data_IF_715076827538
#
_entry.id   IF_715076827538
#
_cell.length_a   1.000
_cell.length_b   1.000
_cell.length_c   1.000
_cell.angle_alpha   90.00
_cell.angle_beta   90.00
_cell.angle_gamma   90.00
#
_symmetry.space_group_name_H-M   'P 1'
#
loop_
_entity.id
_entity.type
_entity.pdbx_description
1 polymer ?
#
# COMPACT_ATOMS: atom_id res chain seq x y z
N UNK A 1 -7.44 -16.14 25.61
CA UNK A 1 -6.88 -17.39 25.24
C UNK A 1 -7.74 -18.53 26.49
N UNK A 2 -9.10 -18.63 25.74
CA UNK A 2 -10.23 -19.58 26.63
C UNK A 2 -10.22 -21.29 26.58
N UNK A 3 -9.65 -21.21 24.86
CA UNK A 3 -9.03 -22.22 24.31
C UNK A 3 -8.37 -22.93 25.33
N UNK A 4 -7.26 -22.88 25.57
CA UNK A 4 -6.44 -23.50 26.32
C UNK A 4 -6.81 -23.45 27.48
N UNK A 5 -8.13 -22.71 28.21
CA UNK A 5 -9.22 -23.32 29.49
C UNK A 5 -9.71 -24.41 29.12
N UNK A 6 -10.28 -24.51 27.98
CA UNK A 6 -10.78 -25.73 27.46
C UNK A 6 -10.54 -26.99 27.51
N UNK A 7 -8.97 -27.24 26.89
CA UNK A 7 -8.12 -27.99 27.10
C UNK A 7 -7.92 -28.40 28.55
N UNK A 8 -8.25 -27.63 29.85
CA UNK A 8 -7.45 -28.01 31.13
C UNK A 8 -8.64 -28.31 31.62
N UNK A 9 -10.36 -27.78 31.31
CA UNK A 9 -11.42 -28.44 31.95
C UNK A 9 -11.59 -29.80 31.39
N UNK A 10 -11.59 -30.24 30.15
CA UNK A 10 -11.60 -31.24 29.56
C UNK A 10 -10.53 -32.45 30.57
N UNK A 11 -9.19 -32.28 30.68
CA UNK A 11 -7.92 -32.69 31.34
C UNK A 11 -8.42 -33.13 33.06
N UNK A 12 -9.45 -32.18 33.84
CA UNK A 12 -9.65 -32.15 34.77
C UNK A 12 -11.03 -32.67 35.00
N UNK A 13 -11.81 -32.58 33.93
CA UNK A 13 -13.37 -32.59 34.20
C UNK A 13 -14.24 -34.32 34.49
N UNK A 14 -13.30 -35.37 34.17
CA UNK A 14 -13.48 -36.48 34.09
C UNK A 14 -15.12 -37.17 33.22
N UNK A 15 -15.35 -36.46 31.85
CA UNK A 15 -16.13 -36.29 31.51
C UNK A 15 -16.11 -37.39 31.03
N UNK A 16 -16.96 -38.66 30.74
CA UNK A 16 -17.05 -40.13 29.60
C UNK A 16 -18.64 -40.02 29.46
N UNK A 17 -18.16 -40.49 28.59
CA UNK A 17 -19.83 -40.91 27.41
C UNK A 17 -19.68 -42.42 27.49
N UNK A 18 -20.75 -42.57 28.23
CA UNK A 18 -21.56 -43.91 28.55
C UNK A 18 -21.78 -44.58 27.52
N UNK A 19 -22.36 -44.68 26.48
CA UNK A 19 -22.51 -45.63 25.21
C UNK A 19 -21.61 -44.85 23.88
N UNK A 20 -21.06 -46.49 23.45
CA UNK A 20 -20.24 -46.10 22.33
C UNK A 20 -20.56 -45.75 21.13
N UNK A 21 -22.21 -45.73 21.00
CA UNK A 21 -22.51 -45.27 20.29
C UNK A 21 -22.52 -43.88 20.13
N UNK A 22 -22.73 -43.06 21.17
CA UNK A 22 -23.18 -42.17 21.72
C UNK A 22 -21.22 -40.86 21.11
N UNK A 23 -20.64 -42.10 21.64
CA UNK A 23 -19.19 -42.04 21.55
C UNK A 23 -18.93 -41.44 20.20
N UNK A 24 -18.92 -42.66 19.51
CA UNK A 24 -18.99 -42.49 17.95
C UNK A 24 -19.24 -41.51 16.84
N UNK A 25 -20.91 -40.75 17.69
CA UNK A 25 -21.85 -39.97 17.28
C UNK A 25 -20.96 -38.51 17.36
N UNK A 26 -20.69 -38.09 18.80
CA UNK A 26 -19.52 -37.05 19.37
C UNK A 26 -18.44 -36.87 18.83
N UNK A 27 -17.90 -38.00 18.36
CA UNK A 27 -16.21 -37.96 17.54
C UNK A 27 -16.53 -37.62 15.92
N UNK A 28 -17.28 -38.22 15.39
CA UNK A 28 -17.62 -37.88 14.11
C UNK A 28 -18.40 -36.46 14.23
N UNK A 29 -19.02 -35.73 14.97
CA UNK A 29 -19.49 -34.88 14.85
C UNK A 29 -18.41 -33.37 15.38
N UNK A 30 -17.21 -33.81 16.25
CA UNK A 30 -16.49 -32.84 16.37
C UNK A 30 -14.91 -32.95 15.36
N UNK A 31 -14.63 -34.13 15.11
CA UNK A 31 -14.35 -34.06 13.30
C UNK A 31 -14.51 -33.10 12.27
N UNK A 32 -15.95 -33.07 12.23
CA UNK A 32 -17.01 -32.75 10.89
C UNK A 32 -16.93 -31.36 11.27
N UNK A 33 -17.36 -30.92 12.74
CA UNK A 33 -16.50 -29.06 13.47
C UNK A 33 -15.49 -28.85 12.89
N UNK A 34 -14.28 -29.47 13.23
CA UNK A 34 -12.74 -28.98 12.61
C UNK A 34 -13.07 -28.49 11.19
N UNK A 35 -13.05 -30.17 10.40
CA UNK A 35 -13.06 -30.29 8.89
C UNK A 35 -13.77 -28.45 8.00
N UNK A 36 -15.02 -28.02 8.90
CA UNK A 36 -15.97 -27.23 8.43
C UNK A 36 -15.37 -26.36 9.20
N UNK A 37 -14.33 -26.09 9.92
CA UNK A 37 -14.28 -24.79 10.29
C UNK A 37 -12.44 -24.78 9.58
N UNK A 38 -11.84 -25.83 8.70
CA UNK A 38 -10.78 -25.66 7.52
C UNK A 38 -11.31 -25.33 6.30
N UNK A 39 -12.71 -25.49 5.99
CA UNK A 39 -13.27 -25.12 4.65
C UNK A 39 -13.76 -24.04 4.78
N UNK A 40 -14.69 -23.61 5.68
CA UNK A 40 -15.41 -22.26 5.38
C UNK A 40 -15.42 -21.08 6.23
N UNK A 41 -13.59 -21.45 6.98
CA UNK A 41 -13.25 -20.05 7.50
C UNK A 41 -12.20 -19.38 6.36
N UNK A 42 -12.51 -17.85 6.13
CA UNK A 42 -11.75 -17.28 5.26
C UNK A 42 -10.81 -16.02 6.07
N UNK A 43 -10.37 -15.23 5.12
CA UNK A 43 -9.81 -14.15 5.53
C UNK A 43 -10.80 -12.69 6.09
N UNK A 44 -11.75 -13.29 6.08
CA UNK A 44 -13.59 -12.68 6.43
C UNK A 44 -13.79 -12.82 7.45
N UNK A 45 -13.37 -14.14 7.92
CA UNK A 45 -13.47 -14.63 9.33
C UNK A 45 -13.20 -13.62 10.71
N UNK A 46 -13.85 -13.35 11.32
CA UNK A 46 -13.09 -12.51 12.75
C UNK A 46 -12.45 -13.53 13.60
N UNK A 47 -11.39 -13.74 13.63
CA UNK A 47 -10.68 -14.48 14.14
C UNK A 47 -8.99 -13.88 15.17
N UNK A 48 -8.64 -14.22 15.94
CA UNK A 48 -9.83 -15.12 16.90
C UNK A 48 -10.96 -14.39 17.22
N UNK A 49 -11.97 -15.40 17.74
CA UNK A 49 -13.30 -14.65 18.58
C UNK A 49 -14.25 -15.55 18.67
N UNK A 50 -15.61 -15.93 18.41
CA UNK A 50 -16.78 -16.27 18.56
C UNK A 50 -16.51 -17.71 17.31
N UNK A 51 -15.72 -17.41 16.33
CA UNK A 51 -15.67 -18.49 15.28
C UNK A 51 -15.00 -19.00 15.80
N UNK A 52 -13.56 -19.16 16.68
CA UNK A 52 -12.93 -20.29 17.28
C UNK A 52 -13.80 -21.37 18.38
N UNK A 53 -14.94 -21.27 18.63
CA UNK A 53 -16.02 -22.16 19.39
C UNK A 53 -16.30 -23.08 18.44
N UNK A 54 -16.16 -23.40 17.43
CA UNK A 54 -16.86 -24.01 16.71
C UNK A 54 -15.34 -25.75 16.37
N UNK A 55 -14.15 -24.86 16.23
CA UNK A 55 -13.12 -25.77 16.13
C UNK A 55 -12.87 -25.98 17.34
N UNK A 56 -12.91 -25.39 18.53
CA UNK A 56 -12.25 -25.75 19.91
C UNK A 56 -13.10 -26.91 20.50
N UNK A 57 -14.48 -26.69 20.51
CA UNK A 57 -15.76 -27.11 20.66
C UNK A 57 -15.66 -28.75 20.36
N UNK A 58 -15.25 -28.42 19.01
CA UNK A 58 -15.03 -29.79 17.92
C UNK A 58 -13.49 -30.64 18.08
N UNK A 59 -13.02 -29.81 18.76
CA UNK A 59 -11.70 -30.51 19.26
C UNK A 59 -11.78 -31.16 20.41
N UNK A 60 -12.64 -30.43 21.45
CA UNK A 60 -13.18 -31.04 22.82
C UNK A 60 -13.50 -32.27 23.05
N UNK A 61 -14.82 -31.68 21.98
CA UNK A 61 -15.84 -33.21 22.09
C UNK A 61 -14.99 -34.30 21.28
N UNK A 62 -14.43 -34.68 20.38
CA UNK A 62 -13.17 -35.19 19.88
C UNK A 62 -12.47 -35.96 20.64
N UNK A 63 -11.61 -35.54 21.79
CA UNK A 63 -10.94 -35.69 22.74
C UNK A 63 -11.85 -36.68 23.53
N UNK A 64 -12.49 -36.35 24.09
CA UNK A 64 -13.62 -36.67 25.17
C UNK A 64 -14.01 -37.96 24.74
N UNK A 65 -14.78 -37.69 23.43
CA UNK A 65 -15.45 -39.28 22.83
C UNK A 65 -14.47 -40.20 22.72
N UNK A 66 -12.82 -39.80 22.27
CA UNK A 66 -12.04 -41.17 22.33
C UNK A 66 -11.48 -41.76 23.72
N UNK A 67 -11.27 -40.46 24.43
CA UNK A 67 -11.07 -40.81 25.95
C UNK A 67 -11.85 -42.35 26.33
N UNK A 68 -13.42 -42.04 26.20
CA UNK A 68 -14.24 -42.60 26.71
C UNK A 68 -14.48 -43.92 25.76
N UNK A 69 -14.06 -44.10 24.59
CA UNK A 69 -14.42 -45.15 23.98
C UNK A 69 -13.41 -45.14 22.34
N UNK A 70 -13.26 -46.62 21.92
CA UNK A 70 -11.84 -46.42 21.15
C UNK A 70 -12.89 -46.70 19.42
N UNK A 71 -13.37 -45.04 19.18
CA UNK A 71 -14.03 -45.13 17.96
C UNK A 71 -13.38 -45.43 16.66
N UNK A 72 -14.24 -45.75 15.30
CA UNK A 72 -13.57 -45.41 14.29
C UNK A 72 -12.51 -44.67 13.74
N UNK A 73 -13.33 -43.29 13.96
CA UNK A 73 -12.57 -42.12 13.72
C UNK A 73 -11.24 -41.72 14.54
N UNK A 74 -11.19 -42.13 15.94
CA UNK A 74 -9.92 -42.01 16.34
C UNK A 74 -8.99 -43.02 16.70
N UNK A 75 -9.37 -44.41 15.84
CA UNK A 75 -8.57 -45.47 15.26
C UNK A 75 -8.19 -44.87 13.98
N UNK A 76 -8.81 -44.32 12.86
CA UNK A 76 -8.05 -43.94 11.94
C UNK A 76 -7.13 -43.00 12.24
N UNK A 77 -7.45 -41.58 12.78
CA UNK A 77 -6.08 -40.60 13.52
C UNK A 77 -5.24 -41.01 14.56
N UNK A 78 -4.77 -42.48 14.79
CA UNK A 78 -4.28 -43.13 15.72
C UNK A 78 -3.28 -44.02 14.41
N UNK A 79 -2.89 -43.57 13.18
CA UNK A 79 -2.89 -43.95 12.61
C UNK A 79 -1.22 -43.80 12.63
N UNK A 80 -0.17 -44.57 12.44
CA UNK A 80 1.61 -44.12 12.60
C UNK A 80 1.90 -42.69 11.99
N UNK A 81 1.30 -42.61 10.22
CA UNK A 81 1.97 -41.33 9.86
C UNK A 81 0.98 -40.52 10.45
N UNK A 82 0.06 -40.39 11.16
CA UNK A 82 -0.93 -39.08 11.79
C UNK A 82 0.16 -38.94 13.06
N UNK A 83 0.13 -40.05 13.80
CA UNK A 83 0.49 -39.75 15.06
C UNK A 83 2.17 -39.01 14.99
N UNK A 84 2.70 -39.69 14.27
CA UNK A 84 4.43 -39.03 13.44
C UNK A 84 3.77 -37.44 13.77
N UNK A 85 3.24 -37.03 12.66
CA UNK A 85 2.90 -35.62 12.22
C UNK A 85 2.11 -35.25 13.71
N UNK A 86 1.61 -35.60 14.44
CA UNK A 86 1.07 -34.99 16.09
C UNK A 86 2.27 -34.67 16.68
N UNK A 87 3.03 -36.08 16.67
CA UNK A 87 4.36 -35.97 17.42
C UNK A 87 5.36 -34.32 17.27
N UNK A 88 5.92 -34.55 15.96
CA UNK A 88 6.39 -33.01 15.22
C UNK A 88 5.98 -31.94 15.12
N UNK A 89 4.51 -31.99 15.41
CA UNK A 89 3.78 -30.53 15.23
C UNK A 89 3.91 -29.39 15.95
N UNK A 90 4.74 -29.35 17.13
CA UNK A 90 5.38 -28.02 17.55
C UNK A 90 6.52 -27.74 17.03
N UNK A 91 7.39 -28.53 16.99
CA UNK A 91 8.56 -27.99 15.88
C UNK A 91 8.16 -27.92 14.54
N UNK A 92 7.45 -28.72 13.98
CA UNK A 92 6.82 -28.26 12.43
C UNK A 92 6.34 -26.40 12.59
N UNK A 93 5.48 -26.21 13.43
CA UNK A 93 4.95 -24.62 13.75
C UNK A 93 6.26 -23.93 13.78
N UNK A 94 7.18 -24.38 14.86
CA UNK A 94 8.54 -23.12 14.30
C UNK A 94 9.48 -23.27 12.81
N UNK A 95 9.51 -24.61 12.38
CA UNK A 95 10.30 -24.38 11.23
C UNK A 95 9.53 -24.19 9.59
N UNK A 96 8.27 -24.14 9.81
CA UNK A 96 7.71 -24.30 8.23
C UNK A 96 7.12 -22.62 7.98
N UNK A 97 7.26 -21.69 8.70
CA UNK A 97 6.94 -20.19 8.95
C UNK A 97 8.50 -19.84 8.18
N UNK A 98 9.75 -19.59 9.05
CA UNK A 98 11.06 -19.45 8.60
C UNK A 98 11.50 -20.09 6.96
N UNK A 99 10.82 -20.90 7.01
CA UNK A 99 11.14 -21.42 5.18
C UNK A 99 10.20 -21.05 4.37
N UNK A 100 9.18 -20.97 4.62
CA UNK A 100 8.06 -20.29 2.94
C UNK A 100 8.50 -18.57 3.14
N UNK A 101 8.73 -17.92 4.76
CA UNK A 101 9.03 -16.62 3.97
C UNK A 101 10.58 -16.38 3.85
N UNK A 102 11.45 -17.09 4.38
CA UNK A 102 13.04 -16.95 3.79
C UNK A 102 12.47 -17.28 1.87
N UNK A 103 12.00 -18.42 1.77
CA UNK A 103 11.71 -18.45 0.05
C UNK A 103 11.36 -17.40 -0.18
N UNK A 104 10.09 -16.79 0.08
CA UNK A 104 9.09 -16.12 -0.26
C UNK A 104 9.81 -14.75 -1.16
N UNK A 105 10.88 -14.76 0.09
CA UNK A 105 12.02 -13.26 0.15
C UNK A 105 12.79 -13.00 -0.96
N UNK A 106 13.18 -14.16 -0.74
CA UNK A 106 14.99 -14.65 -1.70
C UNK A 106 14.10 -15.04 -3.54
N UNK A 107 12.44 -15.08 -3.75
CA UNK A 107 12.17 -15.35 -4.83
C UNK A 107 11.39 -14.08 -5.30
N UNK A 108 11.51 -13.31 -6.66
CA UNK A 108 11.02 -12.35 -7.39
C UNK A 108 9.51 -13.03 -7.69
N UNK A 109 9.34 -14.39 -8.16
CA UNK A 109 8.51 -14.74 -8.63
C UNK A 109 7.74 -15.69 -7.41
N UNK A 110 6.18 -15.67 -7.82
CA UNK A 110 5.69 -17.00 -6.95
C UNK A 110 6.46 -18.34 -6.96
N UNK A 111 6.55 -18.82 -5.74
CA UNK A 111 7.03 -20.14 -5.73
C UNK A 111 6.37 -21.44 -6.39
N UNK A 112 7.37 -22.34 -7.39
CA UNK A 112 6.86 -22.76 -8.10
C UNK A 112 6.36 -24.06 -7.54
N UNK A 113 5.18 -24.84 -8.13
CA UNK A 113 4.78 -25.77 -7.27
C UNK A 113 5.87 -26.80 -6.58
N UNK A 114 6.96 -27.05 -7.05
CA UNK A 114 8.02 -27.91 -7.21
C UNK A 114 8.64 -27.42 -6.21
N UNK A 115 9.01 -26.00 -5.84
CA UNK A 115 9.58 -25.42 -4.76
C UNK A 115 8.57 -25.57 -3.14
N UNK A 116 7.78 -25.16 -3.79
CA UNK A 116 6.33 -25.58 -2.49
C UNK A 116 6.80 -27.69 -1.91
N UNK A 117 6.78 -28.10 -2.64
CA UNK A 117 6.77 -29.11 -2.25
C UNK A 117 8.26 -29.43 -1.64
N UNK A 118 9.17 -29.17 -2.27
CA UNK A 118 10.75 -29.04 -1.82
C UNK A 118 10.58 -28.38 -0.45
N UNK A 119 10.12 -27.23 -0.08
CA UNK A 119 10.01 -26.47 1.21
C UNK A 119 9.16 -26.81 1.99
N UNK A 120 7.63 -27.96 1.80
CA UNK A 120 6.89 -28.98 2.66
C UNK A 120 7.78 -30.34 3.39
N UNK A 121 8.85 -30.71 2.53
CA UNK A 121 9.73 -31.76 2.86
C UNK A 121 10.39 -31.65 3.60
N UNK A 122 11.69 -29.81 3.14
CA UNK A 122 12.20 -29.43 3.88
C UNK A 122 12.08 -29.38 5.51
N UNK A 123 10.44 -28.55 5.59
CA UNK A 123 9.88 -28.42 6.76
C UNK A 123 9.82 -29.67 8.04
N UNK A 124 9.33 -30.71 7.04
CA UNK A 124 8.71 -31.83 7.79
C UNK A 124 10.36 -32.65 8.64
N UNK A 125 11.10 -32.54 7.50
CA UNK A 125 12.86 -33.03 8.24
C UNK A 125 13.34 -32.28 9.07
N UNK A 126 13.15 -31.03 8.73
CA UNK A 126 14.05 -30.22 9.84
C UNK A 126 13.15 -29.97 11.44
N UNK A 127 11.73 -30.48 11.34
CA UNK A 127 10.90 -30.38 12.25
C UNK A 127 11.27 -31.94 13.08
N UNK A 128 11.29 -33.22 12.01
CA UNK A 128 11.96 -34.21 12.75
C UNK A 128 13.63 -34.39 13.61
N UNK A 129 14.05 -33.72 12.80
CA UNK A 129 15.56 -33.34 13.72
C UNK A 129 15.46 -33.02 14.70
N UNK A 130 14.57 -31.41 14.59
CA UNK A 130 14.72 -30.70 16.17
C UNK A 130 13.65 -31.43 17.16
N UNK A 131 12.61 -32.51 16.95
CA UNK A 131 11.76 -33.16 17.94
C UNK A 131 13.04 -34.21 18.41
N UNK A 132 13.76 -35.22 17.41
CA UNK A 132 14.93 -35.91 17.45
C UNK A 132 15.51 -36.13 18.75
N UNK A 133 15.98 -34.27 18.33
CA UNK A 133 17.41 -33.96 18.69
C UNK A 133 17.73 -32.78 19.62
N UNK A 134 16.31 -32.08 19.85
CA UNK A 134 16.23 -30.86 20.65
C UNK A 134 14.99 -31.43 21.45
N UNK A 135 13.74 -31.41 20.98
CA UNK A 135 12.30 -31.82 21.94
C UNK A 135 12.65 -32.85 22.70
N UNK A 136 12.63 -34.00 22.37
CA UNK A 136 12.94 -35.37 23.42
C UNK A 136 14.16 -35.40 24.37
N UNK A 137 15.23 -34.96 23.96
CA UNK A 137 16.02 -34.71 24.91
C UNK A 137 15.74 -33.83 26.40
N UNK A 138 15.15 -32.49 25.56
CA UNK A 138 14.45 -32.14 26.92
C UNK A 138 13.35 -32.01 27.53
N UNK A 139 12.41 -32.76 26.71
CA UNK A 139 11.18 -33.61 27.18
C UNK A 139 11.53 -34.58 28.41
N UNK A 140 12.53 -35.79 28.22
CA UNK A 140 13.07 -36.60 29.15
C UNK A 140 13.66 -35.86 30.10
N UNK A 141 12.70 -36.21 31.39
CA UNK A 141 13.11 -35.53 33.09
C UNK A 141 15.26 -35.58 33.01
N UNK A 142 16.08 -35.92 32.70
CA UNK A 142 17.70 -36.12 33.12
C UNK A 142 18.26 -34.71 33.14
N UNK A 143 17.56 -33.66 32.33
CA UNK A 143 18.01 -32.41 31.90
C UNK A 143 17.47 -31.54 32.92
N UNK A 144 16.09 -31.63 33.57
CA UNK A 144 15.60 -31.13 34.33
C UNK A 144 15.97 -30.92 36.06
N UNK A 145 17.01 -31.56 36.43
CA UNK A 145 17.52 -31.95 37.59
C UNK A 145 18.17 -30.59 38.05
N UNK A 146 18.43 -29.86 36.89
CA UNK A 146 19.65 -28.28 37.11
C UNK A 146 18.41 -27.41 36.46
N UNK A 147 17.51 -27.38 37.18
CA UNK A 147 16.47 -26.28 36.71
C UNK A 147 17.10 -24.42 36.90
N UNK A 148 18.20 -24.56 38.21
CA UNK A 148 18.53 -23.48 37.61
C UNK A 148 19.98 -23.14 36.70
N UNK A 149 20.30 -23.74 35.75
CA UNK A 149 21.19 -23.89 34.67
C UNK A 149 20.39 -23.74 33.73
N UNK A 150 18.95 -24.28 33.12
CA UNK A 150 18.32 -24.20 32.59
C UNK A 150 18.00 -22.16 32.34
N UNK A 151 17.27 -21.90 33.57
CA UNK A 151 16.69 -20.61 33.84
C UNK A 151 18.03 -19.73 33.69
N UNK A 152 19.25 -20.03 33.95
CA UNK A 152 20.30 -19.28 33.36
C UNK A 152 20.55 -18.85 32.15
N UNK A 153 21.08 -20.04 31.74
CA UNK A 153 21.02 -20.29 30.09
C UNK A 153 19.98 -19.62 29.46
N UNK A 154 18.85 -19.58 29.60
CA UNK A 154 17.51 -18.90 29.37
C UNK A 154 17.69 -17.23 29.23
N UNK A 155 17.89 -17.14 30.68
CA UNK A 155 18.16 -15.77 31.35
C UNK A 155 19.46 -14.82 30.01
N UNK A 156 20.58 -15.43 30.25
CA UNK A 156 22.20 -15.31 29.30
C UNK A 156 21.37 -15.27 27.74
N UNK A 157 20.91 -16.14 27.39
CA UNK A 157 20.43 -16.07 25.81
C UNK A 157 19.77 -14.90 25.65
N UNK A 158 18.64 -14.15 26.70
CA UNK A 158 18.03 -13.12 26.85
C UNK A 158 19.36 -12.14 27.06
N UNK A 159 19.86 -11.97 27.75
CA UNK A 159 20.62 -10.80 27.65
C UNK A 159 21.72 -10.71 26.55
N UNK A 160 22.20 -11.77 25.98
CA UNK A 160 22.70 -11.40 24.87
C UNK A 160 21.97 -10.88 23.69
N UNK A 161 20.85 -11.50 23.69
CA UNK A 161 19.58 -11.31 22.41
C UNK A 161 19.63 -9.05 22.79
N UNK A 162 19.45 -9.13 23.69
CA UNK A 162 18.68 -7.67 24.83
C UNK A 162 20.24 -7.02 24.34
N UNK A 163 21.27 -7.45 25.01
CA UNK A 163 23.16 -6.86 24.18
C UNK A 163 23.32 -6.40 23.07
N UNK A 164 23.43 -7.33 22.72
CA UNK A 164 23.25 -7.21 21.11
C UNK A 164 22.36 -6.21 20.31
N UNK A 165 20.86 -6.21 20.71
CA UNK A 165 19.94 -5.29 20.18
C UNK A 165 20.38 -3.66 20.76
N UNK A 166 21.25 -3.53 22.09
CA UNK A 166 21.61 -2.02 22.37
C UNK A 166 22.85 -1.65 21.97
N UNK A 167 23.61 -2.37 21.36
CA UNK A 167 24.90 -2.85 20.36
C UNK A 167 24.86 -1.82 19.83
N UNK A 168 23.40 -2.58 18.74
CA UNK A 168 23.38 -2.18 17.35
C UNK A 168 22.01 -1.41 17.30
N UNK A 169 21.71 -0.67 18.15
CA UNK A 169 20.76 0.70 18.55
C UNK A 169 21.46 1.51 18.56
N UNK A 170 23.16 1.54 19.62
CA UNK A 170 23.88 2.91 20.15
C UNK A 170 24.78 2.76 19.06
N UNK A 171 25.33 2.00 18.00
CA UNK A 171 25.80 1.85 16.76
C UNK A 171 24.93 1.82 15.74
N UNK A 172 24.08 2.84 15.60
CA UNK A 172 22.88 2.61 14.68
C UNK A 172 23.83 3.10 13.25
N UNK A 173 25.18 3.64 13.38
CA UNK A 173 25.87 3.76 12.32
C UNK A 173 26.45 2.36 10.89
N UNK A 174 26.59 1.57 11.33
CA UNK A 174 26.99 0.55 10.88
C UNK A 174 26.07 -0.35 10.06
N UNK A 175 24.93 -0.62 10.80
CA UNK A 175 23.79 -1.14 10.23
C UNK A 175 23.19 -0.76 9.08
N UNK A 176 22.87 0.45 9.19
CA UNK A 176 22.57 1.12 7.36
C UNK A 176 23.62 1.02 6.51
N UNK A 177 25.01 1.05 6.79
CA UNK A 177 25.77 1.13 5.64
C UNK A 177 26.00 -0.44 5.40
N UNK A 178 25.25 -1.26 5.89
CA UNK A 178 25.09 -2.95 5.36
C UNK A 178 24.15 -3.37 4.10
N UNK A 179 23.28 -2.17 4.09
CA UNK A 179 22.15 -1.48 2.97
C UNK A 179 22.91 -1.16 2.01
N UNK A 180 22.96 -2.00 0.60
CA UNK A 180 23.46 -1.19 -0.40
C UNK A 180 23.15 0.30 -0.80
N UNK A 181 23.76 0.96 -1.49
CA UNK A 181 23.16 2.35 -1.65
C UNK A 181 22.30 2.47 -2.56
N UNK A 182 22.27 1.37 -3.48
CA UNK A 182 20.49 0.98 -4.47
C UNK A 182 19.54 0.90 -3.70
N UNK A 183 19.50 -0.34 -2.56
CA UNK A 183 18.68 -0.29 -1.98
C UNK A 183 18.06 0.88 -0.88
N UNK A 184 19.05 1.24 -0.31
CA UNK A 184 18.63 2.51 0.83
C UNK A 184 17.83 3.87 -0.28
N UNK A 185 18.40 4.02 -1.82
CA UNK A 185 17.72 4.49 -2.57
C UNK A 185 15.95 4.40 -2.56
N UNK A 186 15.98 2.65 -2.72
CA UNK A 186 14.78 2.31 -2.66
C UNK A 186 13.61 2.85 -1.36
N UNK A 187 14.35 2.58 -0.62
CA UNK A 187 13.54 3.04 1.00
C UNK A 187 13.61 4.37 0.84
N UNK A 188 14.46 4.93 0.92
CA UNK A 188 14.21 6.77 0.67
C UNK A 188 13.21 7.13 -0.21
N UNK A 189 13.32 7.00 -1.15
CA UNK A 189 12.31 6.99 -2.54
C UNK A 189 10.56 6.93 -1.65
N UNK A 190 10.58 6.02 -1.11
CA UNK A 190 9.14 4.86 -0.49
C UNK A 190 8.94 5.48 1.26
N UNK A 191 10.38 5.71 1.68
CA UNK A 191 9.72 6.81 2.99
C UNK A 191 10.28 8.25 2.75
N UNK A 192 10.16 8.61 1.83
CA UNK A 192 10.04 9.66 1.71
C UNK A 192 8.74 10.04 2.08
N UNK A 193 8.43 10.01 3.22
CA UNK A 193 7.63 10.92 3.86
C UNK A 193 7.94 12.07 3.75
N UNK A 194 7.10 12.87 2.01
CA UNK A 194 6.43 14.03 2.41
C UNK A 194 5.56 13.40 3.54
N UNK A 195 6.27 13.49 4.44
CA UNK A 195 4.97 14.26 5.57
C UNK A 195 3.82 14.55 4.32
N UNK A 196 2.53 14.31 4.35
CA UNK A 196 1.61 15.22 3.81
C UNK A 196 1.36 16.47 4.17
N UNK A 197 1.83 17.69 3.19
CA UNK A 197 2.10 18.85 3.82
C UNK A 197 3.23 18.83 4.87
N UNK A 198 4.53 19.06 4.02
CA UNK A 198 5.32 20.04 4.19
C UNK A 198 5.36 21.54 4.54
N UNK A 199 4.44 22.11 3.62
CA UNK A 199 4.12 22.91 3.20
C UNK A 199 2.35 23.31 3.34
N UNK A 200 2.04 21.85 3.52
CA UNK A 200 0.35 22.43 3.43
C UNK A 200 -0.55 21.67 4.65
N UNK A 201 -0.21 20.31 5.58
CA UNK A 201 -0.76 19.72 6.56
C UNK A 201 0.86 19.63 7.53
N UNK A 202 0.90 20.98 7.44
CA UNK A 202 1.80 20.76 8.82
C UNK A 202 0.97 21.46 10.23
N UNK A 203 1.33 20.27 11.37
CA UNK A 203 0.30 20.25 12.48
C UNK A 203 -0.04 22.31 13.19
N UNK A 204 -1.27 22.00 13.96
CA UNK A 204 -1.34 23.45 14.14
C UNK A 204 -0.36 24.19 15.05
N UNK A 205 -0.32 25.23 14.50
CA UNK A 205 1.02 26.36 14.63
C UNK A 205 1.96 26.34 13.85
N UNK A 206 1.64 25.96 12.55
CA UNK A 206 2.78 25.96 11.36
C UNK A 206 2.47 27.80 10.98
N UNK A 207 3.24 28.18 10.25
CA UNK A 207 3.07 29.94 9.69
C UNK A 207 2.12 29.77 8.49
N UNK A 208 2.34 28.65 7.67
CA UNK A 208 2.14 28.15 6.79
C UNK A 208 0.52 27.95 6.07
N UNK A 209 -0.45 27.73 7.51
CA UNK A 209 -1.60 27.56 6.87
C UNK A 209 -2.05 28.80 7.43
N UNK A 210 -2.63 29.88 6.64
CA UNK A 210 -3.72 31.26 6.72
C UNK A 210 -4.47 30.47 6.70
N UNK A 211 -5.91 31.00 7.79
CA UNK A 211 -7.17 30.73 7.32
C UNK A 211 -7.35 28.95 7.32
N UNK A 212 -6.62 28.56 7.18
CA UNK A 212 -6.95 27.00 6.86
C UNK A 212 -7.04 26.50 5.21
N UNK A 213 -5.97 27.20 4.65
CA UNK A 213 -5.95 27.01 2.94
C UNK A 213 -4.36 26.86 3.25
N UNK A 214 -4.23 25.96 2.63
CA UNK A 214 -2.86 25.62 1.91
C UNK A 214 -1.84 26.38 1.04
N UNK A 215 -1.18 27.05 1.46
CA UNK A 215 -0.54 28.19 0.41
C UNK A 215 1.09 28.38 0.15
N UNK A 216 1.38 27.95 -1.09
CA UNK A 216 2.55 27.69 -1.60
C UNK A 216 3.40 28.91 -2.21
N UNK A 217 4.55 28.61 -2.51
CA UNK A 217 5.24 29.69 -3.24
C UNK A 217 5.97 30.75 -2.15
N UNK A 218 5.62 32.22 -2.83
CA UNK A 218 6.47 32.97 -2.04
C UNK A 218 5.03 33.46 -1.05
N UNK A 219 4.77 32.93 0.41
CA UNK A 219 3.74 32.74 0.92
C UNK A 219 3.87 34.00 1.74
N UNK A 220 3.38 35.01 1.57
CA UNK A 220 3.57 36.01 2.57
C UNK A 220 2.11 36.85 2.89
N UNK A 221 1.91 36.79 4.49
CA UNK A 221 0.90 36.95 5.27
C UNK A 221 0.71 38.68 4.45
N UNK A 222 -0.71 38.52 3.97
CA UNK A 222 -1.69 39.44 3.14
C UNK A 222 -1.36 39.78 1.36
N UNK A 223 -0.80 38.66 1.31
CA UNK A 223 -1.15 38.46 -0.45
C UNK A 223 -1.64 37.82 -1.04
N UNK A 224 -2.25 38.38 -1.87
CA UNK A 224 -3.35 37.38 -2.75
C UNK A 224 -2.60 36.31 -3.60
N UNK A 225 -3.02 35.24 -3.35
CA UNK A 225 -2.45 34.05 -4.64
C UNK A 225 -3.47 34.64 -5.76
N UNK A 226 -2.03 33.92 -6.52
CA UNK A 226 -2.42 34.18 -8.05
C UNK A 226 -2.99 33.14 -9.21
N UNK A 227 -2.17 31.83 -8.52
CA UNK A 227 -2.71 30.50 -9.36
C UNK A 227 -3.28 29.70 -8.50
N UNK A 228 -4.06 28.86 -8.56
CA UNK A 228 -4.25 27.50 -7.99
C UNK A 228 -3.88 25.97 -8.35
N UNK A 229 -3.73 25.39 -7.86
CA UNK A 229 -3.39 23.79 -7.62
C UNK A 229 -4.70 23.18 -7.51
N UNK A 230 -4.99 22.33 -8.03
CA UNK A 230 -6.30 21.57 -7.75
C UNK A 230 -6.69 20.04 -8.46
N UNK A 231 -6.67 19.12 -7.70
CA UNK A 231 -6.40 17.52 -7.89
C UNK A 231 -6.46 16.52 -6.65
N UNK A 232 -5.96 15.81 -7.19
CA UNK A 232 -5.90 14.32 -5.91
C UNK A 232 -4.73 13.79 -5.55
N UNK A 233 -4.47 13.04 -5.20
CA UNK A 233 -3.14 13.02 -4.63
C UNK A 233 -1.60 13.24 -5.53
N UNK A 234 -2.14 13.25 -6.49
CA UNK A 234 -0.78 13.66 -7.98
C UNK A 234 -0.53 15.13 -7.47
N UNK A 235 -1.92 16.01 -7.68
CA UNK A 235 -1.05 16.91 -7.59
C UNK A 235 -0.50 17.71 -6.33
N UNK A 236 -0.63 17.06 -5.37
CA UNK A 236 -0.14 16.96 -4.16
C UNK A 236 1.38 16.21 -4.04
N UNK A 237 1.59 15.33 -5.39
CA UNK A 237 3.15 14.82 -5.19
C UNK A 237 3.86 16.12 -6.09
N UNK A 238 3.32 16.69 -6.98
CA UNK A 238 3.61 18.04 -7.49
C UNK A 238 4.08 19.21 -6.57
N UNK A 239 3.73 19.43 -5.79
CA UNK A 239 3.71 20.57 -4.85
C UNK A 239 4.93 21.33 -4.60
N UNK A 240 6.15 20.20 -3.89
CA UNK A 240 7.39 20.31 -3.71
C UNK A 240 7.76 21.49 -5.08
N UNK A 241 7.34 20.89 -6.46
CA UNK A 241 8.14 21.81 -7.65
C UNK A 241 7.48 23.30 -7.98
N UNK A 242 5.84 22.92 -7.85
CA UNK A 242 5.68 24.22 -8.12
C UNK A 242 5.34 24.97 -6.80
N UNK A 243 5.55 24.74 -5.38
CA UNK A 243 6.26 25.81 -4.28
C UNK A 243 7.67 26.56 -4.56
N UNK A 244 8.50 25.34 -4.53
CA UNK A 244 9.88 26.07 -5.56
C UNK A 244 9.85 26.84 -6.40
N UNK A 245 8.86 26.64 -7.57
CA UNK A 245 9.04 27.70 -8.63
C UNK A 245 8.12 29.12 -8.53
N UNK A 246 7.04 28.95 -7.61
CA UNK A 246 6.52 30.19 -6.67
C UNK A 246 7.57 31.12 -6.18
N UNK A 247 8.15 30.37 -5.30
CA UNK A 247 9.16 30.87 -4.88
C UNK A 247 10.51 31.48 -5.40
N UNK A 248 10.55 31.16 -6.30
CA UNK A 248 11.96 31.59 -7.45
C UNK A 248 11.11 32.80 -8.11
N UNK A 249 9.94 32.59 -8.44
CA UNK A 249 9.36 33.75 -9.15
C UNK A 249 8.72 34.94 -8.69
N UNK A 250 8.94 34.69 -7.01
CA UNK A 250 7.89 35.48 -6.61
C UNK A 250 6.43 35.31 -6.46
N UNK A 251 6.28 34.99 -6.49
CA UNK A 251 4.09 34.14 -6.84
C UNK A 251 3.78 32.64 -5.95
N UNK A 252 2.38 33.45 -5.30
CA UNK A 252 2.21 32.74 -4.38
C UNK A 252 0.98 32.06 -4.70
N UNK A 253 0.59 30.80 -4.53
CA UNK A 253 -0.81 30.25 -4.48
C UNK A 253 -1.44 29.19 -3.54
N UNK A 254 -2.66 28.61 -3.72
CA UNK A 254 -3.21 27.66 -2.60
C UNK A 254 -3.33 26.32 -3.51
N UNK A 255 -3.35 25.48 -2.76
CA UNK A 255 -3.14 23.98 -3.03
C UNK A 255 -4.94 23.54 -2.55
N UNK A 256 -5.61 23.51 -3.56
CA UNK A 256 -6.83 22.62 -3.20
C UNK A 256 -6.51 20.69 -4.10
N UNK A 257 -6.28 20.14 -2.63
CA UNK A 257 -6.27 18.23 -2.88
C UNK A 257 -6.40 17.76 -2.37
N UNK A 258 -7.26 16.64 -2.45
CA UNK A 258 -7.78 15.42 -2.23
C UNK A 258 -7.91 14.16 -3.09
N UNK A 259 -6.98 13.08 -1.44
CA UNK A 259 -6.77 11.83 -2.30
C UNK A 259 -8.23 10.86 -3.56
N UNK A 260 -8.15 10.81 -4.52
CA UNK A 260 -8.91 9.97 -4.96
C UNK A 260 -10.08 11.08 -5.29
N UNK A 261 -9.59 12.58 -5.91
CA UNK A 261 -10.91 13.14 -5.59
C UNK A 261 -10.53 13.49 -7.31
N UNK A 262 -11.49 13.95 -8.32
CA UNK A 262 -10.59 14.68 -9.23
C UNK A 262 -11.48 16.00 -9.36
N UNK A 263 -10.52 16.87 -10.18
CA UNK A 263 -10.68 18.25 -9.81
C UNK A 263 -11.67 18.81 -11.01
N UNK A 264 -12.71 18.33 -10.62
CA UNK A 264 -13.52 18.04 -12.20
C UNK A 264 -15.38 18.68 -11.21
N UNK A 265 -15.71 19.97 -11.59
CA UNK A 265 -16.88 20.05 -10.47
C UNK A 265 -18.27 19.73 -11.46
N UNK A 266 -19.42 19.05 -10.91
CA UNK A 266 -20.35 18.39 -11.20
C UNK A 266 -20.01 16.86 -11.94
N UNK A 267 -18.76 16.18 -11.93
CA UNK A 267 -18.49 15.12 -11.80
C UNK A 267 -18.78 14.37 -10.35
N UNK A 268 -19.18 12.78 -10.36
CA UNK A 268 -18.93 12.10 -8.97
C UNK A 268 -17.86 11.22 -9.14
N UNK A 269 -17.67 10.11 -8.43
CA UNK A 269 -17.11 9.42 -7.84
C UNK A 269 -17.69 8.04 -7.41
N UNK A 270 -17.92 6.77 -8.12
CA UNK A 270 -18.60 5.48 -7.57
C UNK A 270 -17.12 4.50 -7.36
N UNK A 271 -16.99 4.31 -6.53
CA UNK A 271 -17.68 4.55 -5.30
C UNK A 271 -17.36 5.77 -4.67
N UNK A 272 -18.31 6.70 -3.91
CA UNK A 272 -18.08 7.96 -3.29
C UNK A 272 -16.88 8.08 -2.10
N UNK A 273 -15.70 9.46 -2.52
CA UNK A 273 -14.63 9.36 -1.35
C UNK A 273 -15.10 10.39 -0.70
N UNK A 274 -14.56 10.42 0.62
CA UNK A 274 -14.99 10.93 1.77
C UNK A 274 -14.60 12.38 1.65
N UNK A 275 -15.67 13.41 2.00
CA UNK A 275 -15.09 14.26 1.63
C UNK A 275 -14.60 15.04 0.39
N UNK A 276 -15.00 14.57 -1.01
CA UNK A 276 -14.24 15.10 -2.17
C UNK A 276 -15.67 15.98 -2.76
N UNK A 277 -16.54 16.00 -2.61
CA UNK A 277 -17.91 16.88 -3.26
C UNK A 277 -17.74 18.34 -2.39
N UNK A 278 -17.30 18.05 -1.05
CA UNK A 278 -17.28 19.40 -0.63
C UNK A 278 -15.84 20.01 -1.10
N UNK A 279 -14.88 19.25 -1.23
CA UNK A 279 -13.59 20.18 -1.55
C UNK A 279 -13.37 20.58 -2.94
N UNK A 280 -14.27 19.81 -3.86
CA UNK A 280 -14.41 20.80 -5.02
C UNK A 280 -15.29 21.60 -5.02
N UNK A 281 -16.43 21.51 -4.19
CA UNK A 281 -17.18 23.15 -4.18
C UNK A 281 -16.28 24.06 -3.62
N UNK A 282 -15.42 23.78 -3.08
CA UNK A 282 -14.56 24.92 -1.89
C UNK A 282 -13.40 25.45 -3.02
N UNK A 283 -12.68 24.62 -3.92
CA UNK A 283 -11.97 24.80 -4.80
C UNK A 283 -12.52 25.73 -5.73
N UNK A 284 -13.32 25.35 -6.35
CA UNK A 284 -14.13 25.79 -7.33
C UNK A 284 -14.82 27.82 -6.75
N UNK A 285 -15.25 27.65 -5.61
CA UNK A 285 -15.90 28.75 -5.26
C UNK A 285 -14.88 29.51 -5.16
N UNK A 286 -13.65 29.24 -4.88
CA UNK A 286 -12.23 30.27 -4.13
C UNK A 286 -12.16 30.56 -5.63
N UNK A 287 -11.57 29.46 -6.83
CA UNK A 287 -10.89 30.23 -7.62
C UNK A 287 -12.01 31.51 -8.55
N UNK A 288 -13.51 31.41 -8.53
CA UNK A 288 -14.64 32.48 -9.24
C UNK A 288 -14.36 33.29 -7.88
N UNK A 289 -14.02 33.22 -6.79
CA UNK A 289 -14.28 34.16 -5.75
C UNK A 289 -12.89 34.98 -5.31
N UNK A 290 -12.16 34.93 -5.90
CA UNK A 290 -10.76 35.67 -5.96
C UNK A 290 -10.41 35.54 -7.25
N UNK A 291 -9.49 36.86 -7.15
CA UNK A 291 -8.50 37.11 -8.42
C UNK A 291 -7.31 35.98 -9.02
N UNK A 292 -8.09 35.05 -8.94
CA UNK A 292 -6.94 33.79 -9.56
C UNK A 292 -7.03 33.77 -11.24
N UNK A 293 -6.18 34.28 -11.80
CA UNK A 293 -5.80 34.28 -13.11
C UNK A 293 -5.33 32.58 -13.61
N UNK A 294 -4.53 32.00 -12.60
CA UNK A 294 -3.75 30.42 -13.33
C UNK A 294 -4.77 29.49 -12.44
N UNK A 295 -5.14 28.17 -13.00
CA UNK A 295 -5.51 27.28 -12.43
C UNK A 295 -5.12 25.86 -13.26
N UNK A 296 -4.12 25.44 -11.84
CA UNK A 296 -3.40 23.95 -13.05
C UNK A 296 -4.30 22.72 -12.22
N UNK A 297 -4.77 22.21 -13.28
CA UNK A 297 -5.11 20.63 -12.86
C UNK A 297 -4.54 19.57 -12.84
N UNK A 298 -4.66 19.05 -11.84
CA UNK A 298 -3.68 17.57 -12.01
C UNK A 298 -4.58 16.50 -11.26
N UNK A 299 -4.74 15.29 -12.16
CA UNK A 299 -4.99 13.95 -11.15
C UNK A 299 -4.32 12.78 -11.91
N UNK A 300 -4.70 11.37 -11.94
CA UNK A 300 -4.68 10.46 -11.77
C UNK A 300 -5.74 9.97 -13.34
N UNK A 301 -5.72 10.68 -14.29
CA UNK A 301 -6.68 11.00 -15.14
C UNK A 301 -7.89 9.43 -15.56
N UNK A 302 -7.00 8.00 -15.73
CA UNK A 302 -6.78 7.13 -15.79
C UNK A 302 -7.73 6.14 -14.78
N UNK A 303 -7.50 6.53 -13.70
CA UNK A 303 -7.65 5.89 -12.60
C UNK A 303 -9.39 6.04 -12.86
N UNK A 304 -9.75 7.15 -12.84
CA UNK A 304 -11.68 7.57 -12.76
C UNK A 304 -12.12 7.14 -14.31
N UNK A 305 -11.26 6.89 -15.19
CA UNK A 305 -12.40 6.32 -16.70
C UNK A 305 -11.98 4.69 -16.47
N UNK A 306 -11.06 4.13 -16.65
CA UNK A 306 -10.60 2.94 -16.51
C UNK A 306 -10.86 2.03 -15.73
N UNK A 307 -11.23 2.36 -13.93
CA UNK A 307 -11.45 1.94 -12.79
C UNK A 307 -10.75 1.36 -12.27
N UNK A 308 -9.51 1.67 -12.38
CA UNK A 308 -7.79 1.38 -11.59
C UNK A 308 -7.13 0.11 -12.35
N UNK A 309 -6.44 -0.81 -11.18
CA UNK A 309 -5.92 -1.91 -12.43
C UNK A 309 -6.13 -3.23 -11.54
N UNK A 310 -6.25 -3.95 -12.54
CA UNK A 310 -6.30 -5.56 -12.15
C UNK A 310 -7.98 -6.06 -12.15
N UNK A 311 -8.33 -5.43 -13.64
CA UNK A 311 -9.69 -5.97 -13.50
C UNK A 311 -11.00 -5.63 -12.15
N UNK A 312 -10.32 -4.80 -11.41
CA UNK A 312 -11.21 -4.19 -10.06
C UNK A 312 -11.56 -2.93 -10.24
N UNK A 313 -12.74 -2.72 -10.99
CA UNK A 313 -13.14 -1.37 -10.70
C UNK A 313 -13.02 -0.68 -9.22
N UNK A 314 -12.55 0.12 -9.34
CA UNK A 314 -11.99 0.81 -7.72
C UNK A 314 -12.47 2.51 -7.64
N UNK A 315 -12.63 2.86 -8.81
CA UNK A 315 -13.28 4.34 -9.33
C UNK A 315 -13.36 4.68 -10.60
N UNK A 316 -14.80 4.78 -10.61
CA UNK A 316 -14.94 5.63 -11.75
C UNK A 316 -15.46 6.75 -11.56
N UNK A 317 -15.62 7.55 -12.53
CA UNK A 317 -16.37 9.34 -12.75
C UNK A 317 -17.86 9.16 -13.15
N UNK A 318 -18.51 9.52 -12.95
CA UNK A 318 -19.96 9.97 -13.15
C UNK A 318 -20.64 11.20 -12.91
N UNK A 319 -22.15 11.01 -13.72
CA UNK A 319 -22.16 12.32 -13.72
C UNK A 319 -23.82 11.76 -13.24
N UNK A 320 -24.42 13.47 -13.26
CA UNK A 320 -26.38 13.26 -12.85
C UNK A 320 -26.88 12.70 -13.80
N UNK A 321 -26.19 12.57 -14.92
CA UNK A 321 -27.39 12.67 -16.83
C UNK A 321 -27.05 10.37 -16.64
N UNK A 322 -25.78 9.89 -16.02
CA UNK A 322 -25.42 8.26 -16.05
C UNK A 322 -24.58 7.91 -14.92
N UNK A 323 -25.21 6.79 -14.67
CA UNK A 323 -24.11 5.73 -13.72
C UNK A 323 -23.08 5.42 -14.09
N UNK A 324 -21.50 5.58 -14.16
CA UNK A 324 -20.81 4.75 -14.55
C UNK A 324 -20.74 3.56 -14.34
N UNK A 325 -20.75 2.28 -15.06
CA UNK A 325 -20.56 1.11 -15.06
C UNK A 325 -18.98 0.70 -15.99
N UNK A 326 -18.75 1.50 -17.05
CA UNK A 326 -18.01 0.98 -17.78
C UNK A 326 -16.95 2.12 -18.05
N UNK A 327 -15.97 2.11 -18.61
CA UNK A 327 -14.93 2.95 -18.72
C UNK A 327 -15.46 3.84 -20.44
N UNK A 328 -16.36 3.48 -21.54
CA UNK A 328 -17.22 4.52 -21.81
C UNK A 328 -17.72 5.19 -21.21
N UNK A 329 -18.85 4.39 -20.29
CA UNK A 329 -20.04 5.38 -19.66
C UNK A 329 -19.01 6.79 -19.07
N UNK A 330 -17.89 6.20 -18.16
CA UNK A 330 -17.06 6.68 -17.26
C UNK A 330 -16.18 8.05 -18.63
N UNK A 331 -15.80 7.48 -19.30
CA UNK A 331 -15.24 8.72 -20.49
C UNK A 331 -16.16 9.47 -20.72
N UNK A 332 -17.78 9.46 -21.36
CA UNK A 332 -18.84 9.85 -21.57
C UNK A 332 -19.20 11.08 -20.70
N UNK A 333 -19.32 10.99 -19.29
CA UNK A 333 -19.19 11.64 -18.20
C UNK A 333 -17.91 12.71 -17.93
N UNK A 334 -16.64 12.20 -18.05
CA UNK A 334 -15.25 13.08 -18.09
C UNK A 334 -15.80 13.59 -19.02
N UNK A 335 -16.22 13.43 -20.25
CA UNK A 335 -16.38 14.80 -21.67
C UNK A 335 -17.51 15.84 -20.95
N UNK A 336 -18.52 15.42 -20.74
CA UNK A 336 -19.62 16.07 -20.27
C UNK A 336 -19.34 17.21 -19.06
N UNK A 337 -18.35 16.70 -18.41
CA UNK A 337 -18.11 17.47 -16.49
C UNK A 337 -16.81 18.06 -16.75
N UNK A 338 -15.71 18.07 -17.81
CA UNK A 338 -14.69 18.54 -17.38
C UNK A 338 -14.39 19.29 -18.94
N UNK A 339 -14.97 19.27 -20.30
CA UNK A 339 -15.03 20.36 -21.01
C UNK A 339 -15.91 21.89 -20.85
N UNK A 340 -17.05 21.62 -20.10
CA UNK A 340 -17.79 22.95 -20.03
C UNK A 340 -17.23 23.69 -18.65
N UNK A 341 -16.99 22.38 -17.73
CA UNK A 341 -16.15 23.94 -16.43
C UNK A 341 -14.86 24.20 -16.97
N UNK A 342 -13.97 23.55 -18.31
CA UNK A 342 -12.77 24.15 -18.51
C UNK A 342 -13.14 25.58 -19.55
N UNK A 343 -13.93 24.97 -20.68
CA UNK A 343 -14.12 26.58 -21.35
C UNK A 343 -14.97 27.33 -20.71
N UNK A 344 -15.91 27.09 -19.05
CA UNK A 344 -16.18 28.43 -18.32
C UNK A 344 -15.09 28.99 -17.76
N UNK A 345 -14.40 28.21 -17.27
CA UNK A 345 -12.70 28.75 -16.46
C UNK A 345 -12.17 29.97 -17.63
N UNK A 346 -11.72 29.07 -18.58
CA UNK A 346 -11.61 30.08 -19.86
C UNK A 346 -12.35 30.59 -20.03
N UNK A 347 -13.58 31.04 -20.39
CA UNK A 347 -14.27 32.71 -20.88
C UNK A 347 -14.14 33.33 -19.63
N UNK A 348 -14.49 32.95 -18.54
CA UNK A 348 -13.83 33.83 -17.46
C UNK A 348 -12.43 34.44 -17.32
N UNK A 349 -11.64 34.19 -18.16
CA UNK A 349 -10.86 34.86 -18.43
C UNK A 349 -9.33 34.33 -18.07
N UNK A 350 -9.43 33.11 -17.31
CA UNK A 350 -8.55 32.28 -16.44
C UNK A 350 -7.47 31.44 -17.72
N UNK A 351 -6.69 31.47 -17.00
CA UNK A 351 -5.09 30.45 -18.07
C UNK A 351 -5.14 28.66 -17.07
N UNK A 352 -5.71 27.84 -17.88
CA UNK A 352 -6.01 26.61 -17.41
C UNK A 352 -5.20 25.95 -18.32
N UNK A 353 -4.36 25.06 -16.86
CA UNK A 353 -3.21 24.35 -17.57
C UNK A 353 -3.71 23.00 -16.72
N UNK A 354 -3.90 22.10 -18.09
CA UNK A 354 -4.16 20.97 -17.22
C UNK A 354 -3.42 19.80 -17.79
N UNK A 355 -2.49 18.83 -16.65
CA UNK A 355 -1.44 18.34 -16.50
C UNK A 355 -1.91 16.96 -17.19
N UNK A 356 -1.39 16.45 -17.83
CA UNK A 356 -1.34 14.89 -18.71
C UNK A 356 -1.12 14.28 -17.31
N UNK A 357 -1.37 12.90 -16.93
CA UNK A 357 -0.94 12.37 -15.93
C UNK A 357 0.16 11.58 -15.99
N UNK A 358 1.21 11.07 -15.07
CA UNK A 358 2.44 10.85 -15.17
C UNK A 358 2.63 9.52 -15.72
N UNK A 359 3.72 8.70 -16.41
CA UNK A 359 3.09 7.47 -16.85
C UNK A 359 3.30 6.17 -14.94
N UNK A 360 2.26 5.35 -15.18
CA UNK A 360 2.38 4.53 -13.97
C UNK A 360 3.32 3.34 -14.38
N UNK A 361 3.77 3.18 -13.01
CA UNK A 361 5.11 2.42 -12.85
C UNK A 361 3.99 0.83 -12.51
N UNK A 362 3.50 0.39 -13.67
CA UNK A 362 3.12 -0.84 -13.22
C UNK A 362 3.40 -2.17 -12.73
N UNK A 363 4.57 -1.96 -12.75
CA UNK A 363 5.56 -3.29 -12.56
C UNK A 363 6.10 -2.64 -10.79
N UNK A 364 5.82 -1.66 -10.53
CA UNK A 364 6.30 -0.98 -8.57
C UNK A 364 5.71 -2.12 -7.78
N UNK A 365 7.06 -2.81 -7.23
CA UNK A 365 7.10 -3.61 -6.18
C UNK A 365 7.95 -3.35 -4.99
N UNK A 366 7.58 -2.69 -4.18
CA UNK A 366 8.61 -1.76 -2.98
C UNK A 366 9.53 -3.13 -2.53
N UNK A 367 8.68 -3.81 -2.36
CA UNK A 367 9.90 -5.38 -1.66
C UNK A 367 10.48 -5.91 -2.36
N UNK A 368 10.27 -6.02 -3.63
CA UNK A 368 11.04 -6.69 -4.79
C UNK A 368 12.11 -5.92 -4.90
N UNK A 369 12.30 -4.21 -5.15
CA UNK A 369 12.81 -3.62 -5.44
C UNK A 369 14.08 -3.79 -4.53
N UNK A 370 13.25 -3.63 -3.29
CA UNK A 370 14.78 -3.78 -1.93
C UNK A 370 15.38 -5.16 -1.62
N UNK A 371 14.49 -6.33 -1.83
CA UNK A 371 15.53 -7.79 -2.06
C UNK A 371 15.93 -7.40 -3.35
N UNK A 372 15.67 -6.90 -4.42
CA UNK A 372 16.89 -7.63 -5.55
C UNK A 372 17.66 -6.32 -5.34
N UNK A 373 17.78 -4.69 -4.85
CA UNK A 373 19.15 -4.10 -4.60
C UNK A 373 19.88 -4.76 -3.58
N UNK A 374 19.21 -4.97 -2.25
CA UNK A 374 20.41 -5.54 -1.60
C UNK A 374 21.28 -6.73 -1.69
N UNK A 375 20.38 -7.68 -2.96
CA UNK A 375 20.90 -8.48 -3.19
C UNK A 375 21.97 -8.80 -4.33
N UNK A 376 21.57 -7.76 -5.38
CA UNK A 376 22.45 -7.66 -6.21
C UNK A 376 23.23 -6.40 -6.32
N UNK A 377 23.22 -5.22 -5.23
CA UNK A 377 24.07 -4.32 -5.29
C UNK A 377 23.82 -3.33 -6.40
N UNK A 378 22.41 -3.69 -7.31
CA UNK A 378 22.51 -3.11 -8.60
C UNK A 378 20.87 -2.18 -8.33
N UNK A 379 21.18 -1.18 -9.12
CA UNK A 379 19.58 -0.13 -9.30
C UNK A 379 18.81 -0.59 -9.93
N UNK A 380 17.26 -0.32 -9.76
CA UNK A 380 15.82 -0.81 -10.16
C UNK A 380 15.42 -0.79 -11.42
N UNK A 381 16.31 0.16 -12.22
CA UNK A 381 15.85 0.56 -13.38
C UNK A 381 15.40 -0.45 -14.39
N UNK A 382 15.51 -1.61 -14.18
CA UNK A 382 15.01 -3.03 -15.20
C UNK A 382 13.34 -3.03 -14.77
N UNK A 383 12.63 -2.24 -13.96
CA UNK A 383 11.44 -2.60 -13.84
C UNK A 383 10.37 -1.32 -14.47
N UNK A 384 11.60 -0.46 -15.02
CA UNK A 384 10.50 0.85 -15.98
C UNK A 384 9.86 0.30 -17.20
N UNK A 385 8.83 0.91 -17.19
CA UNK A 385 7.89 0.61 -17.91
C UNK A 385 8.07 1.41 -19.40
N UNK A 386 7.27 0.47 -20.15
CA UNK A 386 7.54 0.97 -22.12
C UNK A 386 6.74 1.77 -22.29
N UNK A 387 7.16 3.42 -22.90
CA UNK A 387 6.33 4.38 -23.36
C UNK A 387 5.22 3.95 -23.66
N UNK A 388 4.80 3.03 -24.72
CA UNK A 388 3.85 2.49 -25.76
C UNK A 388 2.77 1.94 -24.50
N UNK A 389 3.13 1.24 -23.38
CA UNK A 389 2.20 0.51 -22.22
C UNK A 389 1.57 2.32 -22.00
N UNK A 390 2.62 2.96 -21.32
CA UNK A 390 1.77 4.26 -20.72
C UNK A 390 1.27 5.22 -21.67
N UNK A 391 1.28 5.41 -22.73
CA UNK A 391 0.42 5.84 -23.75
C UNK A 391 -1.08 5.15 -23.84
N UNK A 392 -0.64 3.74 -23.99
CA UNK A 392 -1.99 3.00 -23.74
C UNK A 392 -2.92 3.29 -22.74
N UNK A 393 -2.56 3.55 -21.65
CA UNK A 393 -3.43 3.85 -19.80
C UNK A 393 -3.73 5.13 -20.14
N UNK A 394 -3.15 6.05 -20.80
CA UNK A 394 -3.27 7.90 -20.98
C UNK A 394 -4.52 7.39 -22.07
N UNK A 395 -4.69 7.02 -23.03
CA UNK A 395 -5.10 7.04 -24.32
C UNK A 395 -6.63 7.72 -24.24
N UNK A 396 -7.34 7.18 -23.30
CA UNK A 396 -9.41 7.56 -23.18
C UNK A 396 -8.74 8.95 -22.04
N UNK A 397 -8.45 9.52 -21.55
CA UNK A 397 -8.52 10.72 -20.78
C UNK A 397 -7.57 11.51 -21.83
N UNK A 398 -6.50 11.54 -22.63
CA UNK A 398 -6.07 11.95 -22.77
C UNK A 398 -7.20 12.65 -24.34
N UNK A 399 -7.39 11.47 -25.15
CA UNK A 399 -8.07 11.84 -26.27
C UNK A 399 -9.37 12.70 -25.91
N UNK A 400 -9.82 13.01 -24.90
CA UNK A 400 -10.56 14.30 -23.76
C UNK A 400 -9.29 15.46 -23.97
N UNK A 401 -9.01 14.91 -22.76
CA UNK A 401 -7.85 16.83 -22.48
C UNK A 401 -7.06 17.04 -23.89
N UNK A 402 -6.52 16.47 -24.93
CA UNK A 402 -5.85 17.32 -25.79
C UNK A 402 -6.54 18.14 -26.46
N UNK A 403 -8.25 17.76 -26.78
CA UNK A 403 -9.06 18.47 -27.21
C UNK A 403 -9.35 19.71 -26.81
N UNK A 404 -8.82 20.06 -25.38
CA UNK A 404 -9.30 21.10 -24.92
C UNK A 404 -8.65 22.58 -24.88
N UNK A 405 -7.21 21.97 -25.96
CA UNK A 405 -6.54 23.33 -26.24
C UNK A 405 -6.81 24.35 -27.26
N UNK A 406 -8.12 23.45 -28.18
CA UNK A 406 -8.77 24.29 -29.05
C UNK A 406 -9.44 25.80 -28.42
N UNK A 407 -9.74 25.62 -26.75
CA UNK A 407 -10.45 26.68 -25.84
C UNK A 407 -9.28 28.16 -25.64
N UNK A 408 -9.13 29.31 -25.71
CA UNK A 408 -8.89 30.36 -25.56
C UNK A 408 -8.32 30.34 -23.41
N UNK A 409 -6.49 30.74 -23.79
CA UNK A 409 -6.23 30.44 -22.32
C UNK A 409 -6.14 29.16 -21.78
N UNK A 410 -6.45 27.83 -22.80
CA UNK A 410 -6.16 26.79 -22.20
C UNK A 410 -4.96 26.00 -22.44
N UNK A 411 -4.04 25.14 -21.68
CA UNK A 411 -2.83 24.78 -22.07
C UNK A 411 -2.64 23.42 -21.29
N UNK A 412 -2.17 22.35 -22.50
CA UNK A 412 -1.97 20.99 -21.85
C UNK A 412 -0.18 20.74 -21.86
N UNK A 413 -0.14 20.17 -20.82
CA UNK A 413 1.37 19.77 -20.12
C UNK A 413 1.52 18.42 -20.22
N UNK A 414 2.59 18.20 -21.34
CA UNK A 414 2.66 16.71 -21.28
C UNK A 414 4.15 16.24 -20.23
N UNK A 415 4.13 15.70 -19.28
CA UNK A 415 5.27 15.54 -18.92
C UNK A 415 6.06 13.75 -19.24
N UNK A 416 5.46 13.30 -20.50
CA UNK A 416 6.06 12.30 -20.49
C UNK A 416 6.83 12.34 -21.31
N UNK A 417 7.35 13.08 -22.10
CA UNK A 417 8.67 12.98 -22.88
C UNK A 417 9.68 13.49 -21.73
N UNK A 418 9.81 13.66 -20.31
CA UNK A 418 10.31 14.70 -19.46
C UNK A 418 10.88 12.80 -18.52
N UNK A 419 9.72 12.29 -18.60
CA UNK A 419 10.01 10.74 -17.77
C UNK A 419 10.24 9.66 -18.51
N UNK A 420 9.51 9.65 -19.44
CA UNK A 420 10.34 8.53 -20.65
C UNK A 420 11.56 9.16 -21.91
N UNK A 421 12.65 8.38 -22.13
CA UNK A 421 13.22 8.47 -22.84
C UNK A 421 13.86 7.44 -23.62
N UNK A 422 14.03 7.13 -25.05
CA UNK A 422 14.57 6.11 -25.64
C UNK A 422 13.08 5.05 -25.71
N UNK A 423 12.09 5.38 -25.75
CA UNK A 423 11.10 4.55 -25.02
C UNK A 423 10.62 3.90 -24.23
N UNK A 424 11.64 4.40 -23.53
CA UNK A 424 11.40 3.53 -21.91
C UNK A 424 10.97 4.87 -21.02
N UNK A 425 9.70 4.39 -19.78
CA UNK A 425 9.33 5.66 -18.90
C UNK A 425 10.22 5.22 -17.94
N UNK A 426 11.28 5.72 -17.22
CA UNK A 426 12.40 5.83 -16.40
C UNK A 426 11.64 6.06 -14.81
N UNK A 427 11.60 4.44 -14.38
CA UNK A 427 11.59 4.16 -13.05
C UNK A 427 12.41 4.96 -11.90
N UNK A 428 13.88 5.26 -12.32
CA UNK A 428 14.92 6.19 -11.78
C UNK A 428 15.96 6.47 -12.61
N UNK A 429 16.46 7.87 -11.64
CA UNK A 429 16.94 8.90 -12.91
C UNK A 429 18.72 9.26 -11.95
N UNK A 430 19.81 8.85 -11.88
CA UNK A 430 21.19 9.04 -11.36
C UNK A 430 20.91 8.39 -10.15
N UNK A 431 20.47 6.77 -10.25
CA UNK A 431 20.47 6.15 -8.75
C UNK A 431 19.19 6.40 -7.94
N UNK A 432 18.27 7.57 -8.26
CA UNK A 432 17.08 7.87 -7.14
C UNK A 432 16.01 7.70 -8.11
N UNK A 433 15.01 7.07 -7.49
CA UNK A 433 13.63 7.09 -8.04
C UNK A 433 12.84 8.16 -8.32
N UNK A 434 11.77 8.04 -9.38
CA UNK A 434 11.40 9.13 -9.80
C UNK A 434 9.84 8.63 -9.26
N UNK A 435 9.67 7.83 -8.98
CA UNK A 435 8.25 7.63 -8.25
C UNK A 435 8.69 6.80 -6.89
N UNK A 436 7.69 7.33 -5.80
CA UNK A 436 7.38 6.65 -4.24
C UNK A 436 6.52 5.08 -4.49
N UNK A 437 5.32 5.22 -5.32
CA UNK A 437 4.86 4.04 -5.21
C UNK A 437 4.53 3.93 -6.98
N UNK A 438 3.82 2.86 -7.49
CA UNK A 438 3.54 3.04 -8.75
C UNK A 438 2.80 3.93 -9.78
N UNK A 439 2.51 5.63 -9.02
CA UNK A 439 1.56 6.60 -10.01
C UNK A 439 2.23 7.77 -9.70
N UNK A 440 2.26 7.70 -7.94
CA UNK A 440 2.90 9.16 -7.42
C UNK A 440 4.59 9.11 -7.77
N UNK A 441 4.61 10.88 -8.01
CA UNK A 441 6.18 11.05 -8.14
C UNK A 441 6.94 10.95 -6.77
N UNK A 442 7.98 11.02 -6.65
CA UNK A 442 8.77 11.79 -5.71
C UNK A 442 9.29 12.84 -5.74
N UNK A 443 9.86 13.50 -4.46
CA UNK A 443 10.34 14.80 -4.61
C UNK A 443 11.23 15.14 -5.87
N UNK A 444 11.88 14.07 -5.79
CA UNK A 444 13.17 14.18 -7.09
C UNK A 444 12.22 13.87 -8.23
N UNK A 445 11.60 12.95 -8.64
CA UNK A 445 10.19 12.70 -9.63
C UNK A 445 9.54 14.20 -10.24
N UNK A 446 8.95 14.79 -9.32
CA UNK A 446 8.53 16.00 -9.41
C UNK A 446 9.53 16.91 -10.06
N UNK A 447 10.48 17.50 -9.22
CA UNK A 447 11.33 18.50 -9.49
C UNK A 447 12.24 18.46 -10.77
N UNK A 448 12.30 16.68 -11.36
CA UNK A 448 12.05 16.15 -12.92
C UNK A 448 11.87 17.39 -13.58
N UNK A 449 10.56 17.02 -13.96
CA UNK A 449 9.98 18.31 -14.43
C UNK A 449 9.19 20.09 -14.24
N UNK A 450 10.74 20.67 -14.07
CA UNK A 450 10.85 22.02 -13.54
C UNK A 450 10.45 22.55 -14.67
N UNK A 451 11.24 22.11 -16.12
CA UNK A 451 11.10 22.72 -17.12
C UNK A 451 9.69 23.11 -18.17
N UNK A 452 8.93 22.07 -17.76
CA UNK A 452 7.53 21.92 -18.06
C UNK A 452 6.98 22.81 -17.50
N UNK A 453 6.98 23.05 -16.00
CA UNK A 453 5.93 24.53 -15.48
C UNK A 453 6.96 25.71 -15.19
N UNK A 454 8.06 26.22 -15.39
CA UNK A 454 8.65 26.98 -16.04
C UNK A 454 8.14 28.09 -16.60
N UNK A 455 7.29 27.72 -17.81
CA UNK A 455 7.06 29.03 -18.65
C UNK A 455 5.70 29.52 -18.10
N UNK A 456 5.02 29.26 -16.92
CA UNK A 456 3.74 29.35 -16.46
C UNK A 456 4.14 30.90 -15.48
N UNK A 457 4.98 30.03 -14.26
CA UNK A 457 5.76 31.11 -13.57
C UNK A 457 6.32 32.49 -14.27
N UNK A 458 6.95 32.08 -15.40
CA UNK A 458 7.52 33.55 -16.28
C UNK A 458 6.78 34.27 -16.79
N UNK A 459 4.95 33.99 -17.05
CA UNK A 459 4.54 34.49 -17.59
C UNK A 459 3.63 35.03 -16.70
N UNK A 460 3.25 34.73 -15.73
CA UNK A 460 3.40 34.99 -14.10
C UNK A 460 4.20 36.73 -13.86
N UNK A 461 5.57 36.36 -13.82
CA UNK A 461 6.43 37.07 -13.23
C UNK A 461 6.39 38.48 -14.10
N UNK A 462 6.17 38.59 -15.86
CA UNK A 462 6.26 39.13 -17.07
C UNK A 462 4.90 39.93 -16.58
N UNK A 463 3.82 39.44 -16.51
CA UNK A 463 1.93 40.35 -16.15
C UNK A 463 2.44 41.00 -15.30
N UNK A 464 3.55 40.64 -13.99
CA UNK A 464 3.66 41.78 -12.93
C UNK A 464 4.66 42.67 -12.91
N UNK A 465 5.00 42.67 -14.00
CA UNK A 465 6.43 43.21 -14.38
C UNK A 465 5.68 44.64 -15.16
N UNK A 466 5.16 44.10 -15.84
CA UNK A 466 4.01 45.10 -16.59
C UNK A 466 2.69 46.34 -16.41
N UNK A 467 2.51 45.68 -15.02
CA UNK A 467 0.92 46.73 -14.54
C UNK A 467 1.87 47.22 -14.02
N UNK A 468 1.58 49.12 -13.96
CA UNK A 468 2.14 50.77 -13.81
C UNK A 468 1.35 50.02 -12.68
N UNK A 469 2.52 50.86 -11.10
CA UNK A 469 2.26 51.33 -9.86
C UNK A 469 1.24 51.99 -9.65
#
# INVERSE_FOLDING_TARGET
>A
MWELALGILIALSAVKIRSHFLAEVVSVAGISAIVTSVIMFSDKTSFPGIAALLPTIGAAAFIVANESHPTRAGRLLSSTPLIFMGLISYSLYLWHWPLFVFAKLASSNPLSPMMMTGLCTAAVIMSWLSYRFIEIPFRKKSFIHRRYVVLFLGAAAMGIMAISGMLIEQHSSPLSNRIPLPAKHVLDASSENIYWGGVCFQTPGDESSYGGLCRIGNATKGAEPKFVVWGDSHAEAMVPLLNTLGRAYGEQGVVFDSGNCPPIIGAHQIPPAPGCEEEKGNAFRYIRNHDIQNVILIARWSYYISGGQNNKISALITDSSDRATSSTAALGAFERTLVPMVAQLSHEGRSVYIVEQVPEQTQFDLRKMFYHAVRTNKNVSFISVRAEQSERTQALPNSVIETLVALPNVHVLDPTNLLCKDGICNLELNGKLLYRDESHLSTIGAMSLESLFTPIFKSMETLRSSSPL
#
